data_IF_514141415642
#
_entry.id   IF_514141415642
#
_cell.length_a   1.000
_cell.length_b   1.000
_cell.length_c   1.000
_cell.angle_alpha   90.00
_cell.angle_beta   90.00
_cell.angle_gamma   90.00
#
_symmetry.space_group_name_H-M   'P 1'
#
loop_
_entity.id
_entity.type
_entity.pdbx_description
1 polymer ?
#
# COMPACT_ATOMS: atom_id res chain seq x y z
N UNK A 1 12.96 -4.45 20.79
CA UNK A 1 11.61 -5.13 20.07
C UNK A 1 11.08 -4.46 19.00
N UNK A 2 11.63 -4.24 17.93
CA UNK A 2 11.63 -3.76 16.55
C UNK A 2 11.27 -5.04 15.68
N UNK A 3 11.38 -6.28 16.13
CA UNK A 3 11.38 -7.54 15.35
C UNK A 3 9.44 -7.93 14.91
N UNK A 4 8.70 -7.63 16.21
CA UNK A 4 7.33 -8.00 16.19
C UNK A 4 6.61 -7.13 14.31
N UNK A 5 6.67 -5.97 14.52
CA UNK A 5 6.19 -5.29 13.58
C UNK A 5 6.57 -5.64 11.95
N UNK A 6 8.01 -6.08 11.88
CA UNK A 6 8.18 -6.38 10.67
C UNK A 6 7.34 -7.74 10.02
N UNK A 7 7.00 -8.67 10.89
CA UNK A 7 6.46 -10.00 11.02
C UNK A 7 4.66 -9.70 10.55
N UNK A 8 4.05 -8.46 11.12
CA UNK A 8 2.89 -8.13 10.54
C UNK A 8 2.49 -7.52 9.77
N UNK A 9 3.94 -6.72 9.64
CA UNK A 9 3.90 -5.95 7.65
C UNK A 9 4.06 -7.45 6.72
N UNK A 10 4.70 -8.27 6.68
CA UNK A 10 4.84 -9.09 5.48
C UNK A 10 3.90 -9.96 5.38
N UNK A 11 3.10 -10.54 6.79
CA UNK A 11 2.05 -11.46 6.75
C UNK A 11 0.69 -10.54 6.30
N UNK A 12 0.37 -9.02 6.75
CA UNK A 12 -0.05 -7.91 5.93
C UNK A 12 -0.21 -7.71 4.33
N UNK A 13 1.09 -8.10 3.77
CA UNK A 13 1.64 -7.75 2.36
C UNK A 13 0.82 -9.23 1.82
N UNK A 14 1.19 -10.31 2.29
CA UNK A 14 0.38 -11.81 1.63
C UNK A 14 -1.10 -11.17 1.73
N UNK A 15 -1.62 -11.18 2.73
CA UNK A 15 -3.42 -10.97 2.71
C UNK A 15 -3.98 -9.61 2.02
N UNK A 16 -3.24 -8.66 1.44
CA UNK A 16 -3.37 -7.67 0.24
C UNK A 16 -3.35 -8.39 -0.82
N UNK A 17 -2.33 -8.89 -0.90
CA UNK A 17 -1.82 -9.57 -2.29
C UNK A 17 -3.47 -10.60 -2.78
N UNK A 18 -3.98 -11.51 -1.78
CA UNK A 18 -4.72 -12.46 -1.49
C UNK A 18 -5.99 -11.37 -1.81
N UNK A 19 -6.04 -10.91 -1.03
CA UNK A 19 -7.00 -9.82 -1.00
C UNK A 19 -7.71 -8.67 -2.23
N UNK A 20 -6.43 -8.74 -2.56
CA UNK A 20 -6.42 -7.97 -4.61
C UNK A 20 -6.82 -9.26 -5.39
N UNK A 21 -6.13 -10.18 -5.73
CA UNK A 21 -6.47 -11.33 -6.19
C UNK A 21 -8.01 -11.52 -6.04
N UNK A 22 -8.64 -12.23 -5.09
CA UNK A 22 -9.81 -12.95 -5.06
C UNK A 22 -10.70 -11.54 -4.83
N UNK A 23 -10.84 -10.76 -4.61
CA UNK A 23 -11.33 -8.90 -4.72
C UNK A 23 -13.01 -9.00 -5.46
N UNK A 24 -13.71 -9.42 -4.68
CA UNK A 24 -15.40 -9.35 -5.21
C UNK A 24 -15.78 -7.67 -4.71
N UNK A 25 -16.40 -6.88 -6.08
CA UNK A 25 -16.43 -5.70 -5.89
C UNK A 25 -17.62 -5.29 -4.69
N UNK A 26 -17.91 -5.94 -4.61
CA UNK A 26 -19.12 -6.13 -3.11
C UNK A 26 -18.29 -5.47 -1.62
N UNK A 27 -16.76 -5.83 -1.35
CA UNK A 27 -16.39 -5.90 -0.63
C UNK A 27 -15.82 -4.66 -0.51
N UNK A 28 -16.53 -3.58 0.54
CA UNK A 28 -16.88 -1.84 0.48
C UNK A 28 -15.80 -0.95 0.29
N UNK A 29 -14.50 -2.02 0.65
CA UNK A 29 -12.92 -1.14 0.03
C UNK A 29 -12.74 -1.36 -0.68
N UNK A 30 -12.22 -0.37 -1.49
CA UNK A 30 -11.91 -0.36 -3.30
C UNK A 30 -9.83 -1.23 -3.05
N UNK A 31 -9.57 -1.87 -3.98
CA UNK A 31 -8.40 -2.34 -4.07
C UNK A 31 -7.18 -1.23 -4.15
N UNK A 32 -7.70 -0.08 -4.21
CA UNK A 32 -6.63 0.93 -3.90
C UNK A 32 -6.37 1.15 -2.37
N UNK A 33 -6.53 0.80 -1.56
CA UNK A 33 -6.48 1.46 0.04
C UNK A 33 -5.19 0.03 0.16
N UNK A 34 -5.21 -1.82 -0.65
CA UNK A 34 -4.15 -2.02 -0.38
C UNK A 34 -3.06 -2.04 -1.18
N UNK A 35 -3.56 -1.09 -2.89
CA UNK A 35 -1.84 -0.91 -3.29
C UNK A 35 -1.14 0.25 -1.96
N UNK A 36 -1.98 1.22 -1.48
CA UNK A 36 -1.39 2.26 -0.29
C UNK A 36 -1.10 1.60 0.55
N UNK A 37 -1.41 0.11 1.07
CA UNK A 37 -0.80 0.17 2.13
C UNK A 37 0.55 -1.17 1.76
N UNK A 38 0.18 -1.70 0.74
CA UNK A 38 1.74 -1.70 0.08
C UNK A 38 2.93 -0.57 0.22
N UNK A 39 2.08 0.04 -0.59
CA UNK A 39 3.39 1.38 -0.54
C UNK A 39 4.22 1.74 0.87
N UNK A 40 3.02 2.04 1.63
CA UNK A 40 3.85 2.04 3.47
C UNK A 40 4.70 0.98 3.41
N UNK A 41 4.34 -0.12 3.16
CA UNK A 41 5.67 -1.41 3.69
C UNK A 41 6.67 -1.55 2.99
N UNK A 42 6.67 -0.97 1.66
CA UNK A 42 8.05 -1.38 0.55
C UNK A 42 8.25 0.43 0.94
N UNK A 43 7.85 1.29 1.32
CA UNK A 43 8.30 2.53 2.37
C UNK A 43 9.50 2.41 3.46
N UNK A 44 9.04 1.63 4.45
CA UNK A 44 9.86 0.99 5.15
C UNK A 44 10.62 0.06 5.07
N UNK A 45 10.14 -1.10 4.04
CA UNK A 45 11.59 -1.35 3.62
C UNK A 45 12.88 -0.50 2.81
N UNK A 46 12.44 0.55 2.93
CA UNK A 46 13.35 1.75 2.22
C UNK A 46 13.57 1.25 0.19
N UNK A 47 12.30 0.66 0.03
CA UNK A 47 11.92 0.53 -1.60
C UNK A 47 11.34 1.26 -2.47
N UNK A 48 11.91 2.64 -2.56
CA UNK A 48 11.48 3.75 -3.01
C UNK A 48 10.66 2.96 -4.32
N UNK A 49 11.08 2.78 -5.23
CA UNK A 49 10.66 2.51 -6.87
C UNK A 49 9.51 1.53 -6.46
N UNK A 50 9.35 0.49 -5.95
CA UNK A 50 7.82 -0.60 -5.33
C UNK A 50 7.05 0.63 -4.94
N UNK A 51 7.33 1.40 -3.68
CA UNK A 51 6.70 2.20 -3.11
C UNK A 51 6.07 2.77 -3.90
N UNK A 52 6.44 3.63 -4.68
CA UNK A 52 6.09 4.54 -5.55
C UNK A 52 5.03 4.06 -6.66
N UNK A 53 5.42 3.02 -7.67
CA UNK A 53 4.37 2.42 -7.95
C UNK A 53 3.04 2.11 -7.34
N UNK A 54 3.08 0.89 -6.47
CA UNK A 54 1.96 0.62 -5.59
C UNK A 54 1.18 2.07 -5.43
N UNK A 55 1.48 3.28 -4.94
CA UNK A 55 0.74 4.38 -4.69
C UNK A 55 0.63 5.15 -5.77
N UNK A 56 0.79 5.29 -6.65
CA UNK A 56 0.37 5.53 -8.04
C UNK A 56 -0.66 5.01 -8.49
N UNK A 57 -0.71 3.41 -8.77
CA UNK A 57 -2.37 2.63 -9.08
C UNK A 57 -2.96 2.86 -7.91
N UNK A 58 -2.76 3.36 -6.69
CA UNK A 58 -3.82 3.49 -5.53
C UNK A 58 -4.23 4.83 -6.01
N UNK A 59 -3.22 5.63 -6.26
CA UNK A 59 -4.02 7.55 -6.79
C UNK A 59 -4.55 7.26 -7.86
N UNK A 60 -4.10 6.37 -8.59
CA UNK A 60 -4.91 6.18 -10.26
C UNK A 60 -6.25 5.66 -10.20
N UNK A 61 -6.86 4.83 -9.04
CA UNK A 61 -8.07 4.14 -8.77
C UNK A 61 -8.73 5.30 -7.88
N UNK A 62 -8.26 5.92 -7.02
CA UNK A 62 -8.51 6.56 -5.81
C UNK A 62 -8.09 7.96 -6.14
N UNK A 63 -8.22 8.88 -7.10
CA UNK A 63 -7.79 9.98 -6.72
C UNK A 63 -7.95 11.15 -5.90
N UNK A 64 -8.97 11.20 -5.68
CA UNK A 64 -9.87 12.46 -4.82
C UNK A 64 -9.23 11.81 -3.54
N UNK A 65 -8.35 10.61 -2.67
CA UNK A 65 -7.83 10.17 -1.78
C UNK A 65 -6.74 11.01 -1.68
N UNK A 66 -6.79 11.91 -0.40
CA UNK A 66 -5.65 12.93 -0.41
C UNK A 66 -4.50 12.87 0.73
N UNK A 67 -4.59 11.27 1.02
CA UNK A 67 -3.94 10.26 2.06
C UNK A 67 -3.00 9.99 1.04
N UNK A 68 -3.27 9.53 -0.21
CA UNK A 68 -2.53 8.56 -0.90
C UNK A 68 -1.65 9.79 -1.58
N UNK A 69 -1.91 10.54 -2.00
CA UNK A 69 -0.46 11.81 -2.25
C UNK A 69 0.09 12.16 -1.08
N UNK A 70 -0.16 12.33 -0.44
CA UNK A 70 0.59 12.41 1.12
C UNK A 70 1.50 11.27 1.38
N UNK A 71 1.44 10.11 0.83
CA UNK A 71 2.06 8.83 1.11
C UNK A 71 3.38 8.92 -0.27
N UNK A 72 2.66 9.38 -1.55
CA UNK A 72 3.37 9.63 -2.80
C UNK A 72 4.52 10.67 -2.25
N UNK A 73 4.15 11.56 -1.41
CA UNK A 73 5.45 12.73 -0.98
C UNK A 73 6.16 12.44 -0.23
N UNK A 74 5.87 11.28 1.16
CA UNK A 74 6.43 10.44 1.91
C UNK A 74 7.63 9.61 1.00
N UNK A 75 6.99 8.62 0.13
CA UNK A 75 7.97 7.79 -0.41
C UNK A 75 8.97 8.71 -1.14
N UNK A 76 8.46 9.83 -1.86
CA UNK A 76 9.29 11.23 -2.78
C UNK A 76 10.70 11.46 -2.04
N UNK A 77 10.32 11.52 -0.59
CA UNK A 77 11.19 12.02 0.32
C UNK A 77 11.91 11.03 0.88
N UNK A 78 11.76 9.67 1.03
CA UNK A 78 12.96 8.31 1.19
C UNK A 78 14.31 8.91 0.37
#
# INVERSE_FOLDING_TARGET
MAAEYNIALDKGEQCLHTYIANYAPEDGVPKAWAHYRLAQIHTHKNNKKEALEQIEIAISQLPKIKAFRDQKEKVLAL
#
